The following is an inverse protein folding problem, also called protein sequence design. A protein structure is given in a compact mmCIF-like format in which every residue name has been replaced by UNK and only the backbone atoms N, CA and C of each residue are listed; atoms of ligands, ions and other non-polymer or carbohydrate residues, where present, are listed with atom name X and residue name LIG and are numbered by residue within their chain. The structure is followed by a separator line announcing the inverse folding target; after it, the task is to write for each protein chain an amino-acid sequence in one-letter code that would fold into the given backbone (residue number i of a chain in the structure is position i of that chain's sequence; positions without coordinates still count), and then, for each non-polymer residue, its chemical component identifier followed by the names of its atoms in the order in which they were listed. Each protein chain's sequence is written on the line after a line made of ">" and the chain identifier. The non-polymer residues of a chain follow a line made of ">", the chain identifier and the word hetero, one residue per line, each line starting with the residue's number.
data_IF_528646369569
#
_entry.id   IF_528646369569
#
_cell.length_a   1.000
_cell.length_b   1.000
_cell.length_c   1.000
_cell.angle_alpha   90.00
_cell.angle_beta   90.00
_cell.angle_gamma   90.00
#
_symmetry.space_group_name_H-M   'P 1'
#
loop_
_entity.id
_entity.type
_entity.pdbx_description
1 polymer ?
#
# COMPACT_ATOMS: atom_id res chain seq x y z
N UNK A 1 21.30 -75.55 7.25
CA UNK A 1 22.04 -74.25 8.25
C UNK A 1 21.30 -72.88 7.83
N UNK A 2 20.13 -72.17 8.45
CA UNK A 2 19.90 -71.20 7.99
C UNK A 2 20.71 -70.05 9.22
N UNK A 3 21.36 -68.96 8.59
CA UNK A 3 21.98 -67.90 9.56
C UNK A 3 21.03 -66.82 10.14
N UNK A 4 20.60 -66.28 11.20
CA UNK A 4 19.67 -65.29 11.65
C UNK A 4 20.23 -64.46 10.63
N UNK A 5 20.22 -63.51 10.54
CA UNK A 5 19.68 -62.33 9.95
C UNK A 5 20.09 -61.45 11.24
N UNK A 6 20.91 -60.29 12.03
CA UNK A 6 20.89 -60.09 13.13
C UNK A 6 19.78 -58.51 12.46
N UNK A 7 18.90 -58.36 13.20
CA UNK A 7 17.84 -57.53 13.58
C UNK A 7 18.98 -56.44 14.15
N UNK A 8 19.55 -55.78 13.83
CA UNK A 8 19.58 -54.22 13.42
C UNK A 8 19.04 -53.27 14.24
N UNK A 9 19.26 -53.51 15.64
CA UNK A 9 17.95 -52.40 16.42
C UNK A 9 18.03 -50.85 15.58
N UNK A 10 17.08 -51.02 15.12
CA UNK A 10 16.31 -49.08 14.82
C UNK A 10 16.61 -48.85 15.67
N UNK A 11 17.39 -47.66 16.17
CA UNK A 11 18.13 -46.75 16.71
C UNK A 11 17.19 -46.10 16.70
N UNK A 12 15.74 -45.63 17.73
CA UNK A 12 14.59 -44.84 17.95
C UNK A 12 15.44 -43.82 18.18
N UNK A 13 16.24 -42.60 17.76
CA UNK A 13 16.97 -41.40 18.29
C UNK A 13 17.20 -40.36 17.22
N UNK A 14 16.57 -40.01 16.24
CA UNK A 14 16.55 -38.41 16.14
C UNK A 14 15.34 -37.92 15.59
N UNK A 15 14.79 -37.35 16.63
CA UNK A 15 14.15 -36.22 16.41
C UNK A 15 13.99 -35.60 14.64
N UNK A 16 12.80 -36.39 13.75
CA UNK A 16 13.09 -35.80 12.33
C UNK A 16 12.79 -34.54 12.06
N UNK A 17 13.96 -33.63 12.25
CA UNK A 17 14.25 -31.75 12.63
C UNK A 17 13.55 -32.04 11.02
N UNK A 18 12.76 -31.10 10.73
CA UNK A 18 12.35 -30.35 8.97
C UNK A 18 13.74 -29.69 8.44
N UNK A 19 13.75 -29.97 7.70
CA UNK A 19 15.09 -29.05 7.05
C UNK A 19 15.07 -27.60 6.86
N UNK A 20 16.18 -27.00 7.44
CA UNK A 20 15.51 -25.53 6.95
C UNK A 20 15.46 -24.87 5.63
N UNK A 21 16.11 -25.10 4.83
CA UNK A 21 15.99 -24.62 3.70
C UNK A 21 14.08 -25.31 3.32
N UNK A 22 13.36 -26.09 3.73
CA UNK A 22 11.94 -26.49 3.52
C UNK A 22 11.06 -25.45 3.90
N UNK A 23 11.76 -25.26 5.75
CA UNK A 23 10.81 -23.90 6.62
C UNK A 23 10.63 -23.10 6.03
N UNK A 24 12.29 -22.41 5.38
CA UNK A 24 12.00 -21.10 4.72
C UNK A 24 11.47 -20.89 3.38
N UNK A 25 11.35 -21.92 2.60
CA UNK A 25 10.27 -21.66 1.29
C UNK A 25 8.99 -21.68 1.88
N UNK A 26 8.41 -22.65 2.75
CA UNK A 26 7.01 -22.78 2.98
C UNK A 26 6.72 -21.53 3.83
N UNK A 27 7.56 -21.18 4.60
CA UNK A 27 7.59 -19.64 5.69
C UNK A 27 7.31 -17.83 4.44
N UNK A 28 8.17 -18.01 3.51
CA UNK A 28 8.30 -17.38 1.90
C UNK A 28 6.68 -17.78 1.61
N UNK A 29 6.18 -18.41 1.24
CA UNK A 29 5.33 -18.86 0.47
C UNK A 29 3.59 -18.42 1.42
N UNK A 30 3.67 -18.81 3.44
CA UNK A 30 2.81 -18.27 3.85
C UNK A 30 2.97 -16.67 3.47
N UNK A 31 3.90 -16.01 4.17
CA UNK A 31 3.73 -14.60 3.71
C UNK A 31 3.45 -13.87 2.38
N UNK A 32 3.87 -14.70 1.47
CA UNK A 32 3.29 -14.08 -0.03
C UNK A 32 1.55 -14.48 -0.12
N UNK A 33 1.14 -15.37 0.71
CA UNK A 33 0.03 -15.24 0.59
C UNK A 33 -1.00 -14.04 1.57
N UNK A 34 -0.27 -14.07 2.49
CA UNK A 34 -0.78 -13.11 3.34
C UNK A 34 -0.73 -11.39 2.55
N UNK A 35 -0.02 -11.22 1.89
CA UNK A 35 0.56 -10.05 1.14
C UNK A 35 -0.64 -10.25 0.05
N UNK A 36 -0.53 -11.54 -0.51
CA UNK A 36 -2.09 -11.35 -1.74
C UNK A 36 -2.99 -10.82 -1.07
N UNK A 37 -3.61 -11.50 0.17
CA UNK A 37 -4.72 -10.89 0.91
C UNK A 37 -4.79 -9.73 1.37
N UNK A 38 -3.83 -8.95 1.61
CA UNK A 38 -3.49 -7.69 2.07
C UNK A 38 -3.50 -6.65 0.51
N UNK A 39 -3.33 -6.96 -0.30
CA UNK A 39 -3.36 -6.60 -1.93
C UNK A 39 -5.29 -6.64 -2.17
N UNK A 40 -5.38 -7.51 -2.09
CA UNK A 40 -6.93 -7.50 -2.31
C UNK A 40 -7.54 -6.63 -1.17
N UNK A 41 -7.23 -6.41 -0.60
CA UNK A 41 -7.83 -5.40 0.64
C UNK A 41 -7.70 -4.04 0.23
N UNK A 42 -6.24 -3.86 0.05
CA UNK A 42 -5.76 -2.40 -0.35
C UNK A 42 -6.11 -2.19 -1.33
N UNK A 43 -6.64 -2.96 -2.56
CA UNK A 43 -7.14 -2.41 -4.24
C UNK A 43 -8.74 -2.26 -4.05
N UNK A 44 -9.02 -3.01 -2.63
CA UNK A 44 -10.68 -2.94 -2.80
C UNK A 44 -10.85 -1.31 -2.25
N UNK A 45 -10.04 -1.32 -1.07
CA UNK A 45 -10.16 0.21 -0.25
C UNK A 45 -9.80 1.43 -1.02
N UNK A 46 -8.67 1.15 -2.11
CA UNK A 46 -8.72 2.13 -3.08
C UNK A 46 -9.79 2.06 -4.05
N UNK A 47 -10.58 1.03 -4.62
CA UNK A 47 -11.39 0.94 -5.71
C UNK A 47 -12.74 1.77 -5.34
N UNK A 48 -12.79 1.83 -3.87
CA UNK A 48 -13.79 2.82 -3.58
C UNK A 48 -13.88 4.35 -3.64
N UNK A 49 -12.65 4.72 -4.13
CA UNK A 49 -12.36 6.23 -4.61
C UNK A 49 -13.44 6.57 -5.44
N UNK A 50 -13.67 5.49 -6.34
CA UNK A 50 -14.01 5.69 -7.89
C UNK A 50 -15.28 4.64 -8.33
N UNK A 51 -15.67 3.85 -7.70
CA UNK A 51 -16.30 2.79 -7.84
C UNK A 51 -18.20 3.44 -7.41
N UNK A 52 -18.03 4.23 -6.53
CA UNK A 52 -19.01 4.90 -6.26
C UNK A 52 -19.33 6.33 -6.37
N UNK A 53 -18.77 6.79 -7.97
CA UNK A 53 -18.98 8.53 -8.12
C UNK A 53 -20.24 8.74 -7.87
N UNK A 54 -21.40 8.23 -7.36
CA UNK A 54 -22.06 9.07 -7.32
C UNK A 54 -22.27 9.85 -5.70
N UNK A 55 -21.48 8.65 -4.80
CA UNK A 55 -21.19 8.83 -3.13
C UNK A 55 -20.00 10.38 -3.07
N UNK A 56 -19.32 10.59 -4.10
CA UNK A 56 -18.52 11.65 -3.82
C UNK A 56 -16.77 10.83 -3.25
N UNK A 57 -16.57 9.75 -3.35
CA UNK A 57 -15.52 8.97 -2.47
C UNK A 57 -15.74 8.90 -1.45
N UNK A 58 -16.67 8.83 -0.70
CA UNK A 58 -17.17 8.77 0.52
C UNK A 58 -17.02 7.82 1.24
N UNK A 59 -17.03 6.41 0.83
CA UNK A 59 -16.74 4.98 0.74
C UNK A 59 -15.07 4.93 1.11
N UNK A 60 -14.20 5.58 0.44
CA UNK A 60 -12.84 5.87 0.68
C UNK A 60 -12.32 6.34 1.76
N UNK A 61 -13.09 7.64 2.01
CA UNK A 61 -13.01 8.29 3.61
C UNK A 61 -13.44 7.57 4.59
N UNK A 62 -14.55 6.81 4.41
CA UNK A 62 -15.17 6.70 5.67
C UNK A 62 -14.54 4.79 5.97
N UNK A 63 -13.38 4.11 4.87
CA UNK A 63 -12.51 3.01 4.87
C UNK A 63 -11.45 3.34 5.51
N UNK A 64 -10.90 4.71 5.26
CA UNK A 64 -9.53 4.91 5.45
C UNK A 64 -9.51 5.61 7.31
N UNK A 65 -10.79 5.83 7.44
CA UNK A 65 -11.28 6.79 8.75
C UNK A 65 -11.09 5.37 10.17
N UNK A 66 -11.98 4.69 9.57
CA UNK A 66 -11.69 3.37 9.92
C UNK A 66 -10.32 2.52 10.25
N UNK A 67 -9.12 2.78 9.18
CA UNK A 67 -8.25 1.93 9.58
C UNK A 67 -7.29 2.83 10.65
N UNK A 68 -7.20 4.06 10.39
CA UNK A 68 -6.85 5.15 11.04
C UNK A 68 -7.37 5.20 12.63
N UNK A 69 -8.36 4.84 13.12
CA UNK A 69 -9.27 4.89 14.14
C UNK A 69 -8.05 3.27 15.30
N UNK A 70 -7.93 2.35 14.35
CA UNK A 70 -6.89 1.47 15.14
C UNK A 70 -5.69 1.95 15.67
N UNK A 71 -5.66 1.33 17.20
CA UNK A 71 -4.92 1.59 18.10
C UNK A 71 -3.63 1.55 17.90
N UNK A 72 -2.47 2.07 17.94
CA UNK A 72 -1.20 1.86 17.95
C UNK A 72 -0.75 1.11 16.28
N UNK A 73 -1.64 2.03 15.51
CA UNK A 73 -1.61 1.47 13.94
C UNK A 73 -0.07 1.45 13.20
N UNK A 74 1.02 2.56 13.27
CA UNK A 74 2.06 2.28 13.18
C UNK A 74 2.47 1.11 13.72
N UNK A 75 2.93 0.41 14.28
CA UNK A 75 2.97 -1.19 15.19
C UNK A 75 2.28 -2.30 14.48
N UNK A 76 1.06 -1.88 13.85
CA UNK A 76 -0.06 -2.67 13.54
C UNK A 76 0.84 -3.06 12.08
N UNK A 77 0.59 -1.73 11.13
CA UNK A 77 1.54 -1.66 10.02
C UNK A 77 3.23 -2.46 9.93
N UNK A 78 3.40 -2.23 11.07
CA UNK A 78 5.09 -2.48 11.19
C UNK A 78 5.03 -4.54 11.07
N UNK A 79 4.44 -5.06 12.27
CA UNK A 79 4.42 -6.10 12.67
C UNK A 79 3.75 -7.26 11.27
N UNK A 80 2.28 -6.62 10.84
CA UNK A 80 1.99 -7.42 9.98
C UNK A 80 1.83 -6.83 8.31
N UNK A 81 2.64 -5.87 7.89
CA UNK A 81 2.61 -5.49 6.49
C UNK A 81 4.26 -5.44 6.67
N UNK A 82 4.88 -4.54 7.03
CA UNK A 82 6.25 -4.07 6.83
C UNK A 82 7.07 -4.99 7.36
N UNK A 83 7.09 -5.77 7.92
CA UNK A 83 8.05 -7.23 8.24
C UNK A 83 7.29 -8.74 7.40
N UNK A 84 6.64 -9.06 7.24
CA UNK A 84 5.98 -9.58 6.29
C UNK A 84 7.07 -9.46 4.28
N UNK A 85 5.93 -8.53 4.64
CA UNK A 85 6.78 -7.65 3.26
C UNK A 85 8.71 -7.62 3.08
N UNK A 86 9.18 -7.78 4.12
CA UNK A 86 10.57 -7.29 4.35
C UNK A 86 10.83 -8.88 3.75
N UNK A 87 10.85 -9.93 4.58
CA UNK A 87 10.82 -11.55 4.50
C UNK A 87 10.43 -12.28 3.70
N UNK A 88 9.52 -11.75 3.23
CA UNK A 88 9.05 -12.54 1.65
C UNK A 88 9.87 -11.42 0.50
N UNK A 89 10.11 -10.27 0.54
CA UNK A 89 10.96 -9.23 -0.53
C UNK A 89 12.18 -10.12 -0.50
N UNK A 90 12.98 -10.12 0.50
CA UNK A 90 14.65 -10.53 1.19
C UNK A 90 14.80 -12.03 0.40
N UNK A 91 13.53 -12.84 0.44
CA UNK A 91 13.97 -14.44 0.20
C UNK A 91 13.39 -14.24 -1.20
N UNK A 92 12.33 -13.79 -1.63
CA UNK A 92 12.19 -13.57 -2.91
C UNK A 92 13.41 -13.15 -3.98
N UNK A 93 13.62 -12.44 -3.60
CA UNK A 93 15.20 -11.74 -4.19
C UNK A 93 15.81 -13.22 -4.26
N UNK A 94 16.59 -13.36 -3.61
CA UNK A 94 17.38 -14.83 -3.73
C UNK A 94 16.75 -15.93 -4.30
N UNK A 95 15.46 -16.28 -4.66
CA UNK A 95 14.70 -17.20 -5.14
C UNK A 95 14.74 -16.44 -6.52
N UNK A 96 14.60 -15.11 -7.03
CA UNK A 96 14.71 -14.82 -8.17
C UNK A 96 15.99 -14.95 -9.25
N UNK A 97 17.37 -14.42 -8.21
CA UNK A 97 18.82 -14.83 -8.96
C UNK A 97 19.03 -16.33 -9.02
N UNK A 98 18.54 -17.08 -8.43
CA UNK A 98 18.48 -18.49 -8.71
C UNK A 98 17.36 -19.46 -9.96
N UNK A 99 16.66 -18.75 -10.65
CA UNK A 99 15.92 -18.63 -11.34
C UNK A 99 16.44 -19.51 -12.60
N UNK A 100 15.87 -20.80 -12.97
CA UNK A 100 16.71 -21.06 -14.31
C UNK A 100 15.14 -21.00 -15.23
N UNK A 101 15.13 -20.04 -16.29
CA UNK A 101 14.19 -19.65 -17.50
C UNK A 101 14.37 -20.91 -18.11
N UNK A 102 13.01 -21.41 -18.94
CA UNK A 102 12.94 -22.24 -19.67
C UNK A 102 11.81 -22.28 -20.85
N UNK A 103 11.09 -20.93 -20.62
CA UNK A 103 9.80 -20.74 -21.37
C UNK A 103 10.17 -19.65 -22.28
N UNK A 104 11.34 -19.52 -22.98
CA UNK A 104 12.01 -18.36 -23.99
C UNK A 104 12.86 -19.50 -25.40
N UNK A 105 12.92 -19.09 -26.26
CA UNK A 105 13.16 -20.04 -27.75
C UNK A 105 14.61 -20.19 -26.94
N UNK A 106 15.54 -20.90 -27.11
CA UNK A 106 17.16 -21.13 -27.12
C UNK A 106 17.70 -21.48 -28.31
N UNK A 107 19.12 -20.81 -28.00
CA UNK A 107 20.11 -21.56 -29.51
C UNK A 107 20.52 -23.21 -28.98
N UNK A 108 20.04 -23.76 -28.17
CA UNK A 108 20.26 -25.08 -27.79
C UNK A 108 21.30 -25.62 -26.87
N UNK A 109 21.80 -24.60 -26.11
CA UNK A 109 22.83 -24.45 -24.87
C UNK A 109 22.09 -24.27 -23.50
N UNK A 110 20.41 -24.50 -23.61
CA UNK A 110 19.65 -24.24 -22.00
C UNK A 110 18.46 -24.96 -23.11
N UNK A 111 17.58 -25.59 -21.76
CA UNK A 111 16.42 -26.27 -22.10
C UNK A 111 15.45 -24.96 -22.39
N UNK A 112 14.60 -25.21 -23.09
CA UNK A 112 13.70 -24.48 -24.31
C UNK A 112 12.30 -25.14 -24.54
N UNK A 113 11.26 -24.74 -23.50
CA UNK A 113 9.76 -25.46 -23.08
C UNK A 113 8.82 -24.54 -23.46
N UNK A 114 8.90 -23.46 -24.45
CA UNK A 114 7.80 -22.29 -24.33
C UNK A 114 6.47 -22.92 -25.20
N UNK A 115 5.90 -24.20 -25.60
CA UNK A 115 4.73 -24.76 -25.56
C UNK A 115 4.04 -25.12 -24.12
N UNK A 116 4.66 -24.92 -23.16
CA UNK A 116 4.28 -25.15 -21.68
C UNK A 116 3.58 -23.50 -20.83
N UNK A 117 2.35 -23.34 -20.81
CA UNK A 117 1.78 -22.73 -20.13
C UNK A 117 2.57 -21.99 -18.57
N UNK A 118 2.42 -23.20 -17.65
CA UNK A 118 3.46 -23.07 -16.47
C UNK A 118 4.43 -22.92 -16.63
N UNK A 119 5.45 -22.84 -17.31
CA UNK A 119 7.33 -22.37 -17.56
C UNK A 119 7.05 -21.16 -18.16
N UNK A 120 5.93 -20.68 -18.92
CA UNK A 120 5.88 -19.27 -18.98
C UNK A 120 5.50 -18.51 -17.45
N UNK A 121 4.27 -18.65 -16.78
CA UNK A 121 4.12 -18.65 -15.51
C UNK A 121 5.06 -18.80 -14.31
N UNK A 122 5.93 -19.57 -14.62
CA UNK A 122 7.02 -19.49 -13.84
C UNK A 122 8.16 -18.34 -14.26
N UNK A 123 8.23 -18.16 -15.45
CA UNK A 123 9.20 -16.95 -15.84
C UNK A 123 8.58 -15.46 -15.10
N UNK A 124 7.15 -15.52 -15.81
CA UNK A 124 6.58 -14.25 -15.70
C UNK A 124 6.67 -13.86 -14.28
N UNK A 125 6.30 -15.07 -13.25
CA UNK A 125 6.41 -14.83 -11.49
C UNK A 125 7.96 -13.87 -11.74
N UNK A 126 9.09 -14.07 -11.43
CA UNK A 126 10.16 -13.92 -11.97
C UNK A 126 10.11 -12.54 -12.59
N UNK A 127 10.20 -12.30 -13.25
CA UNK A 127 9.74 -11.00 -14.19
C UNK A 127 8.82 -10.01 -13.39
N UNK A 128 7.46 -10.55 -12.64
CA UNK A 128 7.11 -9.50 -12.13
C UNK A 128 7.34 -8.97 -10.74
N UNK A 129 8.33 -10.12 -10.14
CA UNK A 129 9.16 -9.76 -8.63
C UNK A 129 9.96 -8.80 -8.61
N UNK A 130 10.94 -8.59 -10.02
CA UNK A 130 11.76 -7.55 -10.35
C UNK A 130 11.00 -6.00 -10.79
N UNK A 131 9.62 -6.21 -11.50
CA UNK A 131 9.25 -4.92 -11.64
C UNK A 131 8.67 -4.80 -9.98
N UNK A 132 8.00 -5.73 -9.40
CA UNK A 132 7.51 -5.07 -8.00
C UNK A 132 8.64 -4.68 -7.17
N UNK A 133 9.78 -4.77 -6.88
CA UNK A 133 10.58 -4.38 -5.99
C UNK A 133 10.69 -2.95 -6.58
N UNK A 134 10.77 -2.75 -7.65
CA UNK A 134 11.03 -0.91 -8.06
C UNK A 134 9.32 -0.21 -8.23
N UNK A 135 8.59 -1.17 -8.13
CA UNK A 135 7.17 -0.16 -8.50
C UNK A 135 6.87 -0.12 -6.72
N UNK A 136 6.97 -0.97 -5.61
CA UNK A 136 6.61 -0.85 -4.35
C UNK A 136 7.45 -0.58 -3.56
N UNK A 137 9.03 -0.01 -3.83
CA UNK A 137 9.80 0.32 -3.37
C UNK A 137 9.34 1.93 -3.73
N UNK A 138 9.43 2.42 -4.87
CA UNK A 138 8.90 3.55 -4.87
C UNK A 138 7.74 4.13 -4.61
N UNK A 139 6.24 3.52 -4.83
CA UNK A 139 5.38 3.49 -3.79
C UNK A 139 4.89 4.04 -2.30
N UNK A 140 5.97 2.75 -2.06
CA UNK A 140 5.86 3.28 -0.40
C UNK A 140 6.68 4.44 -0.22
N UNK A 141 7.84 4.11 -0.86
CA UNK A 141 8.32 6.21 -0.76
C UNK A 141 7.94 7.82 -1.24
N UNK A 142 6.39 7.18 -2.19
CA UNK A 142 6.04 7.97 -2.03
C UNK A 142 4.42 8.62 -1.16
N UNK A 143 3.95 7.64 -1.08
CA UNK A 143 2.39 7.61 -0.34
C UNK A 143 2.74 7.45 1.25
N UNK A 144 3.89 7.00 1.50
CA UNK A 144 4.77 6.74 3.05
C UNK A 144 5.79 7.97 3.56
N UNK A 145 5.70 8.39 2.72
CA UNK A 145 7.53 9.59 3.15
C UNK A 145 7.14 10.59 2.77
N UNK A 146 6.84 10.89 1.39
CA UNK A 146 5.95 12.07 0.65
C UNK A 146 5.44 12.75 0.49
N UNK A 147 4.01 11.96 0.48
CA UNK A 147 3.14 11.96 0.29
C UNK A 147 1.78 12.27 1.04
N UNK A 148 2.46 11.33 2.49
CA UNK A 148 1.70 11.22 3.76
C UNK A 148 1.11 12.42 4.34
N UNK A 149 -0.16 12.16 4.73
CA UNK A 149 -0.13 13.77 5.30
C UNK A 149 0.17 14.15 6.96
N UNK A 150 0.47 15.62 7.01
CA UNK A 150 1.05 15.76 8.61
C UNK A 150 -0.26 16.24 9.33
N UNK A 151 -0.25 16.44 10.25
CA UNK A 151 -0.94 16.44 11.01
C UNK A 151 -0.63 17.28 12.22
N UNK A 152 -2.04 18.05 12.96
CA UNK A 152 -1.73 18.64 14.13
C UNK A 152 -3.09 18.34 14.72
N UNK A 153 -2.97 18.54 16.42
CA UNK A 153 -4.18 18.66 17.28
C UNK A 153 -4.42 19.56 17.92
N UNK A 154 -5.46 19.64 18.15
CA UNK A 154 -6.27 21.06 18.94
C UNK A 154 -7.55 20.56 19.47
N UNK A 155 -7.44 20.21 21.02
CA UNK A 155 -7.79 19.81 21.83
C UNK A 155 -7.96 17.72 21.26
N UNK A 156 -9.72 18.07 20.98
CA UNK A 156 -10.17 16.56 20.48
C UNK A 156 -9.89 16.02 18.94
N UNK A 157 -9.83 17.25 18.30
CA UNK A 157 -9.63 17.69 16.88
C UNK A 157 -8.41 17.81 16.71
N UNK A 158 -8.38 16.61 15.27
CA UNK A 158 -7.01 16.49 14.31
C UNK A 158 -7.51 16.75 13.40
N UNK A 159 -6.70 17.37 12.70
CA UNK A 159 -6.61 17.98 11.08
C UNK A 159 -5.58 17.59 10.35
N UNK A 160 -5.79 16.84 8.99
CA UNK A 160 -4.41 16.42 8.33
C UNK A 160 -4.34 17.56 7.15
N UNK A 161 -3.11 17.52 7.04
CA UNK A 161 -2.74 18.57 5.36
C UNK A 161 -1.61 18.10 4.48
N UNK A 162 -2.18 18.48 3.43
CA UNK A 162 -1.39 17.27 2.33
C UNK A 162 -1.53 18.85 1.24
N UNK A 163 0.03 18.92 0.46
CA UNK A 163 -0.01 19.77 -0.07
C UNK A 163 -0.57 19.55 -1.55
N UNK A 164 -1.25 20.49 -2.15
CA UNK A 164 -1.55 20.16 -3.68
C UNK A 164 -1.58 21.13 -4.83
N UNK A 165 -1.38 21.00 -6.14
CA UNK A 165 -1.53 21.85 -7.33
C UNK A 165 -3.13 22.45 -7.13
N UNK A 166 -2.87 23.65 -7.05
CA UNK A 166 -4.50 24.11 -7.38
C UNK A 166 -5.19 23.80 -8.75
N UNK A 167 -6.60 23.38 -9.16
CA UNK A 167 -7.17 22.99 -10.08
C UNK A 167 -8.44 23.31 -9.94
N UNK A 168 -9.01 23.21 -10.77
CA UNK A 168 -11.04 23.79 -10.72
C UNK A 168 -11.25 22.37 -9.95
N UNK A 169 -11.15 21.51 -10.29
CA UNK A 169 -12.21 20.31 -9.74
C UNK A 169 -11.87 20.20 -8.24
N UNK A 170 -10.14 20.60 -7.83
CA UNK A 170 -9.86 20.44 -6.34
C UNK A 170 -10.74 21.35 -5.37
N UNK A 171 -10.96 22.41 -6.10
CA UNK A 171 -12.22 23.36 -5.01
C UNK A 171 -13.79 22.88 -4.77
N UNK A 172 -14.20 22.29 -6.09
CA UNK A 172 -15.52 21.32 -5.84
C UNK A 172 -15.48 20.36 -4.66
N UNK A 173 -14.13 19.41 -4.94
CA UNK A 173 -13.89 18.45 -4.00
C UNK A 173 -13.43 18.77 -2.59
N UNK A 174 -12.59 19.77 -2.17
CA UNK A 174 -12.36 20.50 -0.93
C UNK A 174 -13.79 20.84 -0.19
N UNK A 175 -14.77 21.54 -0.87
CA UNK A 175 -16.07 21.77 -0.44
C UNK A 175 -16.67 20.22 0.14
N UNK A 176 -16.94 19.51 -0.46
CA UNK A 176 -17.51 18.44 -0.61
C UNK A 176 -17.19 17.87 0.76
N UNK A 177 -15.82 17.48 1.09
CA UNK A 177 -15.08 16.98 2.10
C UNK A 177 -15.00 17.66 3.19
N UNK A 178 -15.11 18.90 3.12
CA UNK A 178 -15.23 19.75 4.36
C UNK A 178 -13.95 20.37 4.68
N UNK A 179 -12.75 20.25 3.56
CA UNK A 179 -11.35 20.13 3.14
C UNK A 179 -11.14 22.06 3.33
N UNK A 180 -10.18 22.61 4.32
CA UNK A 180 -9.79 24.15 3.97
C UNK A 180 -8.55 24.14 2.89
N UNK A 181 -8.28 25.51 1.84
CA UNK A 181 -7.44 25.46 0.98
C UNK A 181 -6.63 26.67 1.54
N UNK A 182 -5.39 26.96 2.10
CA UNK A 182 -4.35 27.47 2.07
C UNK A 182 -3.16 27.92 0.94
N UNK A 183 -3.16 29.20 0.70
CA UNK A 183 -1.92 29.56 0.02
C UNK A 183 -0.48 30.02 0.71
N UNK A 184 0.45 29.72 0.60
CA UNK A 184 1.37 30.64 1.19
C UNK A 184 1.32 31.85 1.76
N UNK A 185 0.82 32.86 1.11
CA UNK A 185 0.32 34.30 2.01
C UNK A 185 -0.28 33.99 3.29
N UNK A 186 -1.70 33.44 3.05
CA UNK A 186 -2.72 33.18 4.55
C UNK A 186 -2.05 32.16 5.48
N UNK A 187 -1.21 31.35 5.61
CA UNK A 187 0.00 30.43 6.15
C UNK A 187 0.78 31.31 6.87
N UNK A 188 1.37 32.52 6.20
CA UNK A 188 2.04 33.28 6.95
C UNK A 188 1.72 34.78 7.46
N UNK A 189 0.30 35.22 7.10
CA UNK A 189 -0.30 35.69 8.06
C UNK A 189 -0.59 35.16 9.21
N UNK A 190 -1.09 33.45 9.19
CA UNK A 190 -2.10 33.62 10.31
C UNK A 190 -0.80 33.10 11.72
N UNK A 191 0.37 32.98 10.96
CA UNK A 191 1.77 32.87 11.37
C UNK A 191 2.51 33.63 12.14
N UNK A 192 2.04 35.47 11.39
CA UNK A 192 2.16 36.71 11.92
C UNK A 192 1.24 36.82 13.00
N UNK A 193 0.21 36.43 13.48
CA UNK A 193 -1.42 36.66 13.72
C UNK A 193 -0.85 36.13 14.82
N UNK A 194 -0.66 34.51 15.22
CA UNK A 194 0.03 33.85 16.41
C UNK A 194 0.97 34.89 16.70
N UNK A 195 2.15 35.01 15.88
CA UNK A 195 3.26 35.72 17.21
C UNK A 195 2.98 36.99 17.73
N UNK A 196 1.67 37.29 17.37
CA UNK A 196 1.49 38.98 18.01
C UNK A 196 0.65 38.69 19.12
N UNK A 197 -0.01 37.67 18.96
CA UNK A 197 -0.92 36.84 20.21
C UNK A 197 -0.14 36.01 21.41
N UNK A 198 1.21 35.89 21.18
CA UNK A 198 2.16 35.21 21.86
C UNK A 198 2.71 36.46 22.24
N UNK A 199 2.81 37.81 21.65
CA UNK A 199 3.72 38.93 22.79
C UNK A 199 2.57 39.21 23.70
N UNK A 200 1.39 39.22 23.57
CA UNK A 200 0.10 39.89 24.17
C UNK A 200 0.03 38.94 25.12
N UNK A 201 0.68 37.58 25.26
CA UNK A 201 0.42 36.92 26.54
C UNK A 201 0.97 37.47 27.48
N UNK A 202 1.91 37.96 27.27
CA UNK A 202 2.98 38.27 28.44
C UNK A 202 2.31 39.53 29.26
N UNK A 203 0.90 40.31 28.93
CA UNK A 203 0.30 41.42 29.54
C UNK A 203 -0.89 40.69 29.85
N UNK A 204 -1.49 40.02 30.26
CA UNK A 204 -2.70 38.90 30.39
C UNK A 204 -2.77 38.11 31.72
N UNK A 205 -3.72 38.01 32.53
CA UNK A 205 -4.12 37.60 34.03
C UNK A 205 -5.02 36.73 34.07
N UNK A 206 -4.94 35.77 35.03
CA UNK A 206 -6.63 35.21 35.15
C UNK A 206 -6.74 34.01 33.84
N UNK A 207 -8.21 33.90 34.02
CA UNK A 207 -8.42 32.50 33.47
C UNK A 207 -7.52 33.01 31.56
N UNK A 208 -7.83 34.57 31.23
CA UNK A 208 -8.22 34.27 29.82
C UNK A 208 -6.11 34.31 29.50
N UNK A 209 -5.37 34.43 30.32
CA UNK A 209 -3.91 33.89 30.19
C UNK A 209 -4.00 32.33 29.77
N UNK A 210 -4.56 31.33 30.48
CA UNK A 210 -4.38 29.97 30.34
C UNK A 210 -5.41 30.23 28.65
N UNK A 211 -6.39 30.55 28.49
CA UNK A 211 -7.11 30.12 27.56
C UNK A 211 -6.28 30.85 26.24
N UNK A 212 -5.70 31.76 26.36
CA UNK A 212 -4.86 32.31 25.37
C UNK A 212 -3.49 31.23 25.16
N UNK A 213 -3.06 30.79 26.17
CA UNK A 213 -1.77 30.03 25.88
C UNK A 213 -2.43 28.31 25.27
N UNK A 214 -3.16 28.24 25.47
CA UNK A 214 -3.79 27.10 25.18
C UNK A 214 -3.78 27.55 23.35
N UNK A 215 -4.60 28.41 23.19
CA UNK A 215 -4.60 28.85 21.68
C UNK A 215 -3.78 28.94 20.84
N UNK A 216 -2.80 29.42 21.48
CA UNK A 216 -1.67 29.64 20.97
C UNK A 216 -0.30 28.23 20.79
N UNK A 217 -0.30 27.23 21.71
CA UNK A 217 0.37 26.22 21.51
C UNK A 217 -0.65 25.64 20.64
N UNK A 218 -1.69 24.94 20.46
CA UNK A 218 -2.41 24.55 19.47
C UNK A 218 -2.02 25.75 17.91
N UNK A 219 -2.30 26.88 17.92
CA UNK A 219 -1.62 27.38 16.88
C UNK A 219 -0.27 26.89 16.05
N UNK A 220 0.19 26.81 17.19
CA UNK A 220 2.17 26.51 16.81
C UNK A 220 2.04 24.81 16.74
N UNK A 221 1.25 24.15 16.73
CA UNK A 221 1.25 22.85 16.65
C UNK A 221 0.62 22.87 15.23
N UNK A 222 -0.15 23.37 14.72
CA UNK A 222 -0.81 23.57 13.26
C UNK A 222 0.15 24.14 12.73
N UNK A 223 0.69 25.77 13.12
CA UNK A 223 2.14 25.72 12.11
C UNK A 223 3.05 24.93 11.83
N UNK A 224 3.80 23.85 13.04
CA UNK A 224 4.67 22.92 12.92
C UNK A 224 4.43 22.35 11.92
N UNK A 225 2.96 21.56 11.94
CA UNK A 225 2.52 20.54 11.01
C UNK A 225 2.20 21.20 9.17
N UNK A 226 2.20 22.62 9.28
CA UNK A 226 2.05 22.93 7.95
C UNK A 226 3.50 23.10 7.34
N UNK A 227 4.26 23.91 7.90
CA UNK A 227 5.77 24.23 7.38
C UNK A 227 6.80 22.73 7.41
N UNK A 228 6.11 21.45 7.87
CA UNK A 228 6.90 20.32 7.56
C UNK A 228 6.49 20.31 6.04
N UNK A 229 4.93 20.48 5.69
CA UNK A 229 4.76 19.93 4.14
C UNK A 229 5.97 21.13 3.17
N UNK A 230 6.62 22.08 3.64
CA UNK A 230 7.14 23.15 3.40
C UNK A 230 6.80 23.56 1.53
N UNK A 231 5.30 24.18 1.77
CA UNK A 231 4.73 25.01 0.64
C UNK A 231 5.62 25.99 -0.13
N UNK A 232 5.75 25.16 -2.17
CA UNK A 232 6.18 25.71 -2.89
C UNK A 232 5.05 26.78 -3.60
N UNK A 233 5.88 27.97 -4.48
CA UNK A 233 5.34 29.04 -4.97
C UNK A 233 4.15 28.67 -5.81
N UNK A 234 2.78 28.92 -6.05
CA UNK A 234 2.04 28.06 -6.67
C UNK A 234 1.30 26.92 -6.35
N UNK A 235 1.54 26.60 -4.86
CA UNK A 235 0.84 24.96 -4.28
C UNK A 235 0.14 25.84 -3.29
N UNK A 236 -0.98 24.75 -3.19
CA UNK A 236 -1.78 25.34 -1.86
C UNK A 236 -1.75 24.21 -0.86
N UNK A 237 -2.15 24.41 0.75
CA UNK A 237 -2.28 23.34 1.19
C UNK A 237 -3.42 22.90 1.68
N UNK A 238 -4.44 21.75 1.23
CA UNK A 238 -5.40 21.54 2.11
C UNK A 238 -5.26 20.50 3.41
N UNK A 239 -6.29 21.28 3.70
CA UNK A 239 -6.55 21.11 5.43
C UNK A 239 -7.55 20.17 5.75
N UNK A 240 -7.69 19.01 6.20
CA UNK A 240 -9.05 18.03 6.08
C UNK A 240 -9.64 17.61 7.55
N UNK A 241 -10.11 17.90 8.30
CA UNK A 241 -10.63 17.37 9.46
C UNK A 241 -10.77 15.91 9.75
N UNK A 242 -10.23 15.34 8.72
CA UNK A 242 -10.13 13.60 9.29
C UNK A 242 -9.19 12.80 8.15
N UNK A 243 -8.59 11.96 8.37
CA UNK A 243 -7.33 11.17 7.76
C UNK A 243 -7.82 10.82 6.29
N UNK A 244 -9.11 9.95 6.51
CA UNK A 244 -9.46 9.95 4.99
C UNK A 244 -9.71 10.67 3.66
N UNK A 245 -9.78 11.98 4.65
CA UNK A 245 -10.20 13.05 3.21
C UNK A 245 -8.79 13.83 2.57
N UNK A 246 -7.94 13.51 3.55
CA UNK A 246 -6.25 13.90 3.68
C UNK A 246 -5.74 13.00 2.46
N UNK A 247 -6.06 11.47 2.82
CA UNK A 247 -5.56 10.36 2.12
C UNK A 247 -6.46 10.38 0.55
N UNK A 248 -7.62 10.85 0.76
CA UNK A 248 -8.40 10.82 -0.82
C UNK A 248 -7.67 12.28 -1.55
N UNK A 249 -7.54 13.13 -0.78
CA UNK A 249 -6.96 14.44 -1.64
C UNK A 249 -5.11 14.02 -2.11
N UNK A 250 -4.61 13.42 -1.29
CA UNK A 250 -2.95 12.32 -2.12
C UNK A 250 -2.87 12.30 -2.84
N UNK A 251 -3.94 10.63 -3.13
CA UNK A 251 -4.29 10.01 -4.10
C UNK A 251 -4.96 10.44 -5.53
N UNK A 252 -5.73 11.82 -5.00
CA UNK A 252 -6.15 12.10 -6.06
C UNK A 252 -5.21 13.15 -7.00
N UNK A 253 -4.05 14.05 -6.17
CA UNK A 253 -3.20 14.48 -6.74
C UNK A 253 -2.13 13.33 -7.71
N UNK A 254 -2.43 12.32 -7.09
CA UNK A 254 -0.48 11.62 -7.60
C UNK A 254 -1.96 10.85 -8.86
N UNK A 255 -3.05 10.79 -9.31
CA UNK A 255 -3.45 10.71 -10.24
C UNK A 255 -4.21 11.26 -11.37
N UNK A 256 -3.92 12.76 -11.13
CA UNK A 256 -3.84 13.49 -12.51
C UNK A 256 -2.03 14.09 -12.85
N UNK A 257 -1.66 12.81 -12.95
CA UNK A 257 -0.88 12.88 -13.92
C UNK A 257 -0.94 11.79 -15.05
N UNK A 258 -0.84 11.89 -16.44
CA UNK A 258 -1.07 10.83 -17.03
C UNK A 258 -0.03 9.57 -17.11
N UNK A 259 1.29 10.47 -16.05
CA UNK A 259 2.32 9.66 -16.36
C UNK A 259 2.31 7.91 -15.15
N UNK A 260 1.92 9.42 -14.42
CA UNK A 260 1.20 7.94 -12.55
C UNK A 260 0.22 6.98 -13.12
N UNK A 261 -0.73 7.57 -13.91
CA UNK A 261 -2.01 6.43 -14.68
C UNK A 261 -1.31 5.60 -15.25
N UNK A 262 -0.81 6.03 -15.87
CA UNK A 262 0.60 4.61 -16.90
C UNK A 262 1.26 3.83 -15.85
N UNK A 263 2.12 4.08 -15.22
CA UNK A 263 2.86 3.89 -14.30
C UNK A 263 2.27 2.43 -13.50
N UNK A 264 1.39 3.01 -12.73
CA UNK A 264 0.25 2.57 -11.78
C UNK A 264 -0.46 1.20 -11.79
N UNK A 265 -0.83 1.80 -13.35
CA UNK A 265 -1.37 1.00 -14.62
C UNK A 265 -0.46 -0.38 -14.37
N UNK A 266 0.38 -0.61 -14.47
CA UNK A 266 1.78 -1.65 -15.13
C UNK A 266 2.05 -2.20 -13.26
N UNK A 267 2.01 -1.32 -12.59
CA UNK A 267 2.01 -1.40 -11.23
C UNK A 267 1.14 -2.14 -10.82
N UNK A 268 -0.24 -2.29 -10.68
CA UNK A 268 -1.27 -2.88 -10.49
C UNK A 268 -1.47 -4.43 -11.00
N UNK A 269 -0.83 -4.43 -12.47
CA UNK A 269 -1.41 -5.60 -13.01
C UNK A 269 -0.02 -6.58 -12.91
N UNK A 270 0.64 -6.18 -12.61
CA UNK A 270 2.10 -7.29 -12.29
C UNK A 270 1.59 -7.57 -10.57
N UNK A 271 1.63 -6.43 -9.91
CA UNK A 271 1.08 -7.02 -8.83
C UNK A 271 0.34 -8.31 -8.32
N UNK A 272 -1.24 -7.47 -8.74
CA UNK A 272 -2.09 -9.11 -9.33
C UNK A 272 -1.42 -9.91 -10.04
N UNK A 273 -0.86 -10.10 -10.87
CA UNK A 273 -0.31 -11.60 -11.91
C UNK A 273 0.40 -12.08 -10.53
N UNK A 274 1.61 -11.45 -10.01
CA UNK A 274 2.15 -12.29 -8.93
C UNK A 274 1.47 -12.65 -7.73
N UNK A 275 0.88 -12.09 -7.46
CA UNK A 275 -0.09 -13.00 -5.97
C UNK A 275 -1.08 -13.37 -6.09
N UNK A 276 -1.48 -13.65 -7.51
CA UNK A 276 -2.54 -14.61 -7.77
C UNK A 276 -2.11 -16.20 -8.22
N UNK A 277 -0.96 -15.59 -9.16
CA UNK A 277 -0.46 -16.79 -9.84
C UNK A 277 0.19 -17.51 -8.79
N UNK A 278 1.08 -16.54 -7.72
CA UNK A 278 1.89 -16.85 -6.36
C UNK A 278 0.41 -18.35 -5.57
N UNK A 279 -0.81 -17.69 -5.28
CA UNK A 279 -1.85 -18.22 -5.04
C UNK A 279 -2.21 -19.59 -5.54
N UNK A 280 -1.76 -19.46 -6.67
CA UNK A 280 -2.20 -21.18 -7.18
C UNK A 280 -1.31 -21.46 -6.98
N UNK A 281 0.30 -21.60 -6.97
CA UNK A 281 1.33 -22.42 -6.44
C UNK A 281 0.87 -22.62 -5.31
N UNK A 282 0.91 -21.79 -4.44
CA UNK A 282 0.54 -22.10 -2.87
C UNK A 282 -0.12 -23.17 -2.48
N UNK A 283 -1.36 -23.41 -3.64
CA UNK A 283 -2.32 -24.18 -3.36
C UNK A 283 -1.56 -25.49 -3.55
N UNK A 284 -0.85 -25.91 -4.95
CA UNK A 284 -0.42 -27.03 -4.98
C UNK A 284 0.47 -27.22 -4.14
N UNK A 285 1.83 -26.29 -3.97
CA UNK A 285 2.69 -26.67 -3.12
C UNK A 285 2.44 -27.25 -1.66
N UNK A 286 1.51 -26.68 -0.79
CA UNK A 286 0.96 -27.06 0.23
C UNK A 286 -0.34 -27.96 -0.18
N UNK A 287 -0.84 -28.81 -0.65
CA UNK A 287 -1.22 -29.82 -1.08
C UNK A 287 -2.71 -29.65 -0.58
N UNK A 288 -3.52 -28.26 -0.49
CA UNK A 288 -4.81 -28.36 -0.63
C UNK A 288 -5.22 -28.39 -1.81
N UNK A 289 -4.36 -28.55 -3.39
CA UNK A 289 -5.10 -29.62 -4.83
C UNK A 289 -4.25 -30.65 -5.26
N UNK A 290 -4.37 -31.87 -4.61
CA UNK A 290 -4.18 -32.75 -5.17
C UNK A 290 -4.26 -33.46 -6.73
N UNK A 291 -5.27 -33.29 -6.84
CA UNK A 291 -5.92 -34.18 -7.91
C UNK A 291 -5.62 -32.71 -9.34
N UNK A 292 -5.66 -34.04 -10.33
CA UNK A 292 -5.81 -32.95 -11.79
C UNK A 292 -7.20 -31.96 -11.49
N UNK A 293 -8.23 -32.34 -11.30
CA UNK A 293 -9.47 -32.04 -11.74
C UNK A 293 -9.43 -30.83 -10.51
N UNK A 294 -8.89 -31.06 -9.66
CA UNK A 294 -8.93 -29.66 -8.04
C UNK A 294 -8.04 -28.40 -8.88
N UNK A 295 -6.52 -29.14 -9.19
CA UNK A 295 -5.92 -28.29 -9.69
C UNK A 295 -6.19 -27.32 -11.40
N UNK A 296 -7.32 -27.88 -12.05
CA UNK A 296 -7.60 -26.90 -12.82
C UNK A 296 -8.45 -26.30 -12.56
N UNK A 297 -9.12 -26.62 -11.60
CA UNK A 297 -10.39 -25.80 -10.81
C UNK A 297 -9.52 -24.50 -9.98
N UNK A 298 -8.91 -24.73 -9.30
CA UNK A 298 -7.93 -23.66 -8.44
C UNK A 298 -7.81 -22.79 -9.37
N UNK A 299 -6.74 -23.09 -10.29
CA UNK A 299 -6.71 -22.67 -11.56
C UNK A 299 -7.33 -21.30 -12.13
N UNK A 300 -8.57 -22.09 -12.23
CA UNK A 300 -9.31 -20.69 -12.80
C UNK A 300 -9.74 -19.94 -11.88
N UNK A 301 -10.39 -20.62 -10.55
CA UNK A 301 -10.52 -19.93 -9.71
C UNK A 301 -9.83 -18.43 -9.47
N UNK A 302 -8.07 -18.54 -9.03
CA UNK A 302 -7.40 -17.70 -9.16
C UNK A 302 -7.32 -17.17 -10.16
N UNK A 303 -7.38 -16.92 -11.38
CA UNK A 303 -7.40 -16.48 -12.64
C UNK A 303 -8.42 -15.39 -12.27
N UNK A 304 -9.44 -15.67 -11.96
CA UNK A 304 -10.85 -15.36 -11.92
C UNK A 304 -10.59 -13.78 -10.47
N UNK A 305 -10.34 -14.25 -9.69
CA UNK A 305 -9.25 -13.43 -8.58
C UNK A 305 -8.89 -12.18 -8.86
N UNK A 306 -7.70 -12.72 -9.58
CA UNK A 306 -6.96 -11.94 -10.50
C UNK A 306 -7.45 -10.51 -11.11
N UNK A 307 -8.51 -11.18 -12.08
CA UNK A 307 -9.07 -10.54 -12.80
C UNK A 307 -9.56 -9.39 -11.88
N UNK A 308 -10.66 -9.98 -11.20
CA UNK A 308 -11.24 -9.21 -10.13
C UNK A 308 -10.53 -7.81 -9.39
N UNK A 309 -9.55 -8.37 -9.18
CA UNK A 309 -8.30 -7.55 -7.93
C UNK A 309 -7.61 -6.41 -9.14
N UNK A 310 -7.51 -7.19 -10.07
CA UNK A 310 -6.72 -6.02 -11.11
C UNK A 310 -7.94 -5.22 -11.67
N UNK A 311 -9.02 -5.22 -12.16
CA UNK A 311 -9.93 -4.52 -12.19
C UNK A 311 -10.27 -3.51 -11.36
N UNK A 312 -10.23 -3.75 -10.06
CA UNK A 312 -10.70 -2.78 -8.69
C UNK A 312 -9.48 -2.25 -8.60
N UNK A 313 -8.21 -2.01 -8.97
CA UNK A 313 -7.01 -1.38 -9.02
C UNK A 313 -7.28 -0.27 -10.22
N UNK A 314 -7.58 -1.02 -11.58
CA UNK A 314 -7.72 0.26 -12.86
C UNK A 314 -8.81 0.67 -12.13
N UNK A 315 -9.50 0.37 -11.59
CA UNK A 315 -11.08 1.46 -11.43
C UNK A 315 -10.69 2.48 -10.86
N UNK A 316 -9.75 2.09 -9.41
CA UNK A 316 -9.09 3.26 -8.57
C UNK A 316 -8.72 4.09 -9.75
N UNK A 317 -7.17 3.96 -10.22
CA UNK A 317 -6.77 4.31 -10.97
C UNK A 317 -7.53 5.47 -12.34
N UNK A 318 -8.27 4.43 -13.13
CA UNK A 318 -8.63 5.54 -14.57
C UNK A 318 -9.91 5.92 -13.78
N UNK A 319 -10.70 5.54 -13.07
CA UNK A 319 -11.86 6.47 -12.58
C UNK A 319 -11.41 7.45 -12.23
N UNK A 320 -10.83 7.94 -10.72
CA UNK A 320 -10.11 8.87 -10.11
C UNK A 320 -9.59 9.83 -11.34
N UNK A 321 -8.59 9.30 -12.46
CA UNK A 321 -8.63 10.62 -13.53
C UNK A 321 -9.09 10.94 -14.50
N UNK A 322 -9.97 9.82 -15.02
CA UNK A 322 -11.71 10.32 -15.31
C UNK A 322 -12.65 11.43 -15.10
N UNK A 323 -12.65 11.42 -13.75
CA UNK A 323 -13.14 12.53 -12.81
C UNK A 323 -12.63 13.58 -12.42
N UNK A 324 -11.00 13.58 -12.20
CA UNK A 324 -10.22 14.81 -12.24
C UNK A 324 -10.14 15.86 -13.72
N UNK A 325 -10.39 15.35 -14.63
CA UNK A 325 -10.41 15.64 -16.15
C UNK A 325 -12.02 16.40 -16.53
N UNK A 326 -13.02 15.61 -16.12
CA UNK A 326 -14.44 15.28 -16.86
C UNK A 326 -15.00 16.06 -16.12
N UNK A 327 -14.62 16.76 -14.87
CA UNK A 327 -15.74 17.27 -13.34
C UNK A 327 -14.98 18.72 -13.33
#
# INVERSE_FOLDING_TARGET
>A
MTTPVSEKHFESDETRRLPKPFLLRRLHSLLGIWLAVYLSEHLYVNSQMALYVEDDGQGFISAVNKIHAIPYLKLVEILFLGLPFLIHGIWGIQYALRAKLNSYKSDGTRPSLPQYKRNRAYSWQRITSWILLIAITGHVIQMRFLDYPSSSQDGEKKSYMVRLVPDPSLYLVAQKIDASLYTKQEIEEKGRGLSEEEKSLSEMEGESYYTLLDRIDEGKEWMEAARKKRLKKGKVLAVSPNAGGAFFLSVRETFKSPLMVILYSIFVVTAAYHGFNGLWTFCISWGLTLTRRSQRVARFITTLLMGVVMLMGLVSIWGTYYTIQFT
#
